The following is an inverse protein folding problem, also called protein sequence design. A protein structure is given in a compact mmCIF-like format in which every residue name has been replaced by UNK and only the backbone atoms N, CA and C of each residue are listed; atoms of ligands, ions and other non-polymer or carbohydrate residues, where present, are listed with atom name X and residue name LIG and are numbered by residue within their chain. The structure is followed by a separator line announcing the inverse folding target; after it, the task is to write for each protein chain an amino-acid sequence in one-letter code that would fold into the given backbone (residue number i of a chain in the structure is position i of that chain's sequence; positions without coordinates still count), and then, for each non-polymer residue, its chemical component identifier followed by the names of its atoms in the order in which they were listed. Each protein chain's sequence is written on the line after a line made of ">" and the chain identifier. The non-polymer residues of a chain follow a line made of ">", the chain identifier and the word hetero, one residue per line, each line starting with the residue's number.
data_IF_911198048684
#
_entry.id   IF_911198048684
#
_cell.length_a   1.000
_cell.length_b   1.000
_cell.length_c   1.000
_cell.angle_alpha   90.00
_cell.angle_beta   90.00
_cell.angle_gamma   90.00
#
_symmetry.space_group_name_H-M   'P 1'
#
loop_
_entity.id
_entity.type
_entity.pdbx_description
1 polymer ?
#
# COMPACT_ATOMS: atom_id res chain seq x y z
N UNK A 1 20.52 -2.49 -2.36
CA UNK A 1 19.54 -1.84 -1.72
C UNK A 1 19.17 -2.27 -0.52
N UNK A 2 19.63 -1.89 0.65
CA UNK A 2 19.35 -2.44 2.04
C UNK A 2 17.76 -2.13 2.04
N UNK A 3 17.62 -3.17 2.76
CA UNK A 3 15.98 -2.99 3.23
C UNK A 3 15.52 -2.06 4.40
N UNK A 4 14.55 -1.14 3.90
CA UNK A 4 15.18 0.10 5.04
C UNK A 4 14.26 -0.79 6.27
N UNK A 5 13.12 -1.20 6.29
CA UNK A 5 12.14 -1.97 7.28
C UNK A 5 11.81 -3.40 7.38
N UNK A 6 11.61 -3.96 7.43
CA UNK A 6 10.74 -5.61 7.98
C UNK A 6 9.95 -5.28 8.46
N UNK A 7 8.90 -6.44 8.30
CA UNK A 7 7.72 -7.08 8.78
C UNK A 7 7.31 -8.57 8.94
N UNK A 8 8.10 -8.79 9.68
CA UNK A 8 8.04 -10.41 10.13
C UNK A 8 7.43 -10.65 11.82
N UNK A 9 7.33 -11.92 11.84
CA UNK A 9 7.02 -13.05 13.14
C UNK A 9 8.20 -12.18 14.00
N UNK A 10 8.20 -11.69 14.91
CA UNK A 10 9.48 -11.56 16.12
C UNK A 10 9.46 -13.15 16.39
N UNK A 11 11.00 -13.10 16.57
CA UNK A 11 11.87 -14.35 17.76
C UNK A 11 12.37 -13.86 18.79
N UNK A 12 11.25 -13.93 19.44
CA UNK A 12 11.37 -13.77 21.20
C UNK A 12 12.51 -14.25 21.77
N UNK A 13 13.37 -15.10 21.07
CA UNK A 13 14.32 -15.76 21.32
C UNK A 13 15.45 -14.41 21.73
N UNK A 14 15.16 -13.36 21.00
CA UNK A 14 16.37 -12.53 20.21
C UNK A 14 16.19 -11.64 21.95
N UNK A 15 17.95 -11.14 22.27
CA UNK A 15 18.08 -10.53 23.66
C UNK A 15 17.15 -9.52 23.49
N UNK A 16 16.89 -8.89 24.52
CA UNK A 16 15.90 -8.02 24.62
C UNK A 16 14.18 -7.17 24.15
N UNK A 17 13.72 -7.88 22.78
CA UNK A 17 13.23 -8.01 21.95
C UNK A 17 11.59 -7.87 22.94
N UNK A 18 11.76 -8.83 24.16
CA UNK A 18 10.12 -8.95 24.82
C UNK A 18 9.95 -8.16 25.82
N UNK A 19 11.11 -6.93 26.63
CA UNK A 19 11.32 -6.33 26.73
C UNK A 19 11.07 -4.83 26.01
N UNK A 20 11.36 -4.95 25.09
CA UNK A 20 11.43 -3.86 23.85
C UNK A 20 9.75 -3.70 23.76
N UNK A 21 9.23 -5.10 23.50
CA UNK A 21 8.03 -5.24 23.32
C UNK A 21 6.87 -4.76 24.13
N UNK A 22 7.25 -4.65 25.57
CA UNK A 22 6.67 -4.74 26.92
C UNK A 22 6.42 -3.24 26.89
N UNK A 23 7.34 -2.70 26.99
CA UNK A 23 8.10 -0.76 26.78
C UNK A 23 7.23 -0.32 25.61
N UNK A 24 6.69 -0.70 24.50
CA UNK A 24 6.61 -0.20 23.54
C UNK A 24 4.72 -0.53 23.76
N UNK A 25 3.82 -1.34 24.49
CA UNK A 25 2.72 -1.74 24.88
C UNK A 25 2.87 -0.69 25.79
N UNK A 26 3.66 -0.67 27.12
CA UNK A 26 3.28 0.50 27.95
C UNK A 26 3.09 1.99 27.59
N UNK A 27 3.94 2.04 26.47
CA UNK A 27 4.73 4.07 25.90
C UNK A 27 2.71 3.83 24.99
N UNK A 28 2.60 2.94 24.35
CA UNK A 28 1.08 2.82 23.30
C UNK A 28 -0.48 3.24 23.90
N UNK A 29 -0.06 2.54 25.47
CA UNK A 29 -1.06 2.11 26.47
C UNK A 29 -1.50 3.23 27.21
N UNK A 30 -0.38 4.19 27.28
CA UNK A 30 -0.27 5.28 28.15
C UNK A 30 -1.17 6.24 27.22
N UNK A 31 -0.93 6.54 25.65
CA UNK A 31 -1.58 7.38 25.06
C UNK A 31 -2.94 6.70 24.39
N UNK A 32 -3.32 5.78 24.47
CA UNK A 32 -4.57 5.64 24.01
C UNK A 32 -5.70 5.64 25.35
N UNK A 33 -5.25 6.09 26.91
CA UNK A 33 -5.92 6.49 28.20
C UNK A 33 -6.04 7.95 28.16
N UNK A 34 -5.06 8.50 27.54
CA UNK A 34 -4.85 10.17 27.62
C UNK A 34 -6.36 10.08 26.28
N UNK A 35 -6.40 9.42 24.98
CA UNK A 35 -7.21 9.85 24.20
C UNK A 35 -8.30 9.25 24.55
N UNK A 36 -8.90 8.73 25.30
CA UNK A 36 -10.43 8.20 25.96
C UNK A 36 -10.67 8.50 27.29
N UNK A 37 -9.50 9.78 27.66
CA UNK A 37 -10.06 10.38 28.77
C UNK A 37 -10.07 9.08 29.85
N UNK A 38 -8.72 8.45 30.27
CA UNK A 38 -8.90 7.85 31.30
C UNK A 38 -10.09 6.78 31.40
N UNK A 39 -10.72 6.22 31.13
CA UNK A 39 -11.06 5.21 31.21
C UNK A 39 -10.99 3.88 32.78
N UNK A 40 -11.23 3.77 33.46
CA UNK A 40 -10.95 3.44 34.44
C UNK A 40 -10.39 1.62 34.71
N UNK A 41 -10.67 1.00 33.35
CA UNK A 41 -10.34 -0.14 33.01
C UNK A 41 -10.02 -0.43 31.24
N UNK A 42 -9.09 0.04 31.35
CA UNK A 42 -8.20 -0.25 29.71
C UNK A 42 -7.28 -1.38 29.95
N UNK A 43 -7.33 -2.74 29.78
CA UNK A 43 -6.48 -3.51 30.11
C UNK A 43 -5.24 -3.38 29.41
N UNK A 44 -4.48 -3.75 29.50
CA UNK A 44 -3.04 -4.49 29.03
C UNK A 44 -3.03 -5.66 28.70
N UNK A 45 -2.26 -5.77 27.63
CA UNK A 45 -2.25 -7.41 26.96
C UNK A 45 -1.34 -8.33 27.75
N UNK A 46 0.04 -7.52 27.76
CA UNK A 46 0.72 -8.02 28.84
C UNK A 46 1.07 -7.48 29.88
N UNK A 47 1.45 -7.89 31.27
CA UNK A 47 1.67 -7.47 32.53
C UNK A 47 3.35 -7.43 32.69
N UNK A 48 4.12 -7.91 32.02
CA UNK A 48 5.69 -8.23 32.13
C UNK A 48 6.01 -8.97 30.46
N UNK A 49 7.56 -8.59 30.34
CA UNK A 49 8.17 -9.43 29.07
C UNK A 49 7.93 -11.20 29.38
N UNK A 50 7.94 -11.43 30.31
CA UNK A 50 7.43 -13.10 30.65
C UNK A 50 6.34 -13.17 29.54
N UNK A 51 5.21 -12.54 29.75
CA UNK A 51 3.95 -12.50 29.22
C UNK A 51 4.06 -12.50 27.60
N UNK A 52 4.80 -11.18 27.09
CA UNK A 52 5.16 -10.97 25.29
C UNK A 52 5.73 -12.39 25.65
N UNK A 53 6.84 -13.22 26.13
CA UNK A 53 7.10 -14.26 25.83
C UNK A 53 6.28 -15.84 25.52
N UNK A 54 4.98 -15.44 26.59
CA UNK A 54 4.57 -17.02 26.56
C UNK A 54 3.42 -16.41 26.12
N UNK A 55 3.14 -15.79 25.19
CA UNK A 55 2.00 -15.24 24.89
C UNK A 55 1.41 -15.95 23.32
N UNK A 56 0.05 -17.03 23.82
CA UNK A 56 -0.51 -17.86 23.10
C UNK A 56 -1.00 -17.45 21.68
N UNK A 57 -0.49 -15.98 21.58
CA UNK A 57 -1.17 -15.10 20.21
C UNK A 57 -0.21 -15.26 19.26
N UNK A 58 -0.92 -15.35 17.71
CA UNK A 58 0.52 -15.28 17.01
C UNK A 58 0.65 -13.76 16.67
N UNK A 59 1.93 -13.25 16.33
CA UNK A 59 2.76 -12.29 16.55
C UNK A 59 3.13 -11.56 14.87
N UNK A 60 3.29 -10.14 14.66
CA UNK A 60 3.61 -9.62 13.87
C UNK A 60 4.53 -8.01 14.04
N UNK A 61 5.41 -7.99 14.10
CA UNK A 61 6.80 -6.77 14.22
C UNK A 61 7.30 -6.08 13.34
N UNK A 62 7.29 -5.14 13.68
CA UNK A 62 7.34 -4.04 12.19
C UNK A 62 9.18 -3.56 12.66
N UNK A 63 10.25 -3.54 11.96
CA UNK A 63 11.60 -2.98 12.56
C UNK A 63 11.82 -2.03 11.41
N UNK A 64 12.99 -0.93 12.25
CA UNK A 64 13.30 -0.22 11.05
C UNK A 64 15.19 -0.45 11.80
N UNK A 65 15.80 -1.08 10.90
CA UNK A 65 17.04 -1.59 11.39
C UNK A 65 17.13 -2.53 12.26
N UNK A 66 17.35 -1.95 13.86
CA UNK A 66 17.31 -3.25 14.61
C UNK A 66 16.18 -2.74 15.48
N UNK A 67 15.01 -1.75 15.64
CA UNK A 67 14.44 -0.90 16.36
C UNK A 67 13.12 -1.33 16.50
N UNK A 68 12.76 -1.67 16.93
CA UNK A 68 11.07 -2.35 17.40
C UNK A 68 10.17 -1.07 17.44
N UNK A 69 9.38 -0.88 16.02
CA UNK A 69 8.50 0.35 15.99
C UNK A 69 7.19 0.07 15.97
N UNK A 70 6.84 -1.26 15.67
CA UNK A 70 5.25 -1.43 16.19
C UNK A 70 4.90 -2.92 16.21
N UNK A 71 4.04 -3.80 16.89
CA UNK A 71 3.74 -5.07 16.75
C UNK A 71 2.04 -5.13 16.75
N UNK A 72 1.71 -6.08 16.28
CA UNK A 72 0.10 -6.39 16.03
C UNK A 72 0.44 -7.84 16.58
N UNK A 73 -0.96 -8.24 17.66
CA UNK A 73 -0.91 -9.56 18.16
C UNK A 73 -2.42 -10.24 17.28
N UNK A 74 -2.43 -11.31 17.12
CA UNK A 74 -3.69 -11.97 16.62
C UNK A 74 -3.62 -13.51 17.01
N UNK A 75 -5.09 -13.50 16.72
CA UNK A 75 -5.64 -14.93 16.82
C UNK A 75 -6.16 -15.96 15.77
N UNK A 76 -6.23 -16.82 15.10
CA UNK A 76 -6.91 -17.77 14.62
C UNK A 76 -8.38 -17.51 15.20
N UNK A 77 -8.95 -16.96 14.52
CA UNK A 77 -10.89 -17.55 14.54
C UNK A 77 -11.64 -18.22 13.78
N UNK A 78 -12.07 -19.27 13.69
CA UNK A 78 -12.74 -20.07 12.69
C UNK A 78 -11.78 -20.12 11.48
N UNK A 79 -12.54 -19.39 10.17
CA UNK A 79 -11.90 -19.30 8.82
C UNK A 79 -10.50 -18.02 8.46
N UNK A 80 -10.92 -17.22 9.59
CA UNK A 80 -10.75 -15.81 10.21
C UNK A 80 -8.90 -15.39 10.78
N UNK A 81 -8.98 -14.14 11.05
CA UNK A 81 -8.04 -14.24 12.60
C UNK A 81 -8.96 -12.87 12.73
N UNK A 82 -8.43 -12.91 14.18
CA UNK A 82 -8.90 -11.68 14.76
C UNK A 82 -8.14 -10.96 15.69
N UNK A 83 -7.70 -9.85 15.34
CA UNK A 83 -6.51 -8.47 15.83
C UNK A 83 -6.86 -8.65 17.55
N UNK A 84 -6.28 -8.92 18.16
CA UNK A 84 -6.22 -8.65 19.67
C UNK A 84 -5.70 -7.09 19.71
N UNK A 85 -4.71 -7.25 18.96
CA UNK A 85 -3.70 -5.66 19.52
C UNK A 85 -3.37 -4.97 18.39
N UNK A 86 -3.02 -4.01 18.15
CA UNK A 86 -1.77 -3.46 16.97
C UNK A 86 -1.38 -2.19 18.54
N UNK A 87 0.05 -2.20 18.19
CA UNK A 87 0.68 -1.19 19.06
C UNK A 87 1.77 -0.02 18.21
N UNK A 88 2.21 0.72 18.11
CA UNK A 88 3.17 1.20 17.20
C UNK A 88 3.63 2.26 18.16
N UNK A 89 4.88 2.97 17.61
CA UNK A 89 5.77 3.66 18.73
C UNK A 89 5.10 4.87 18.82
N UNK A 90 4.93 5.63 19.40
CA UNK A 90 3.87 7.14 20.04
C UNK A 90 4.69 7.94 19.20
N UNK A 91 6.54 7.94 18.85
CA UNK A 91 7.15 8.42 18.70
C UNK A 91 6.86 9.06 17.10
N UNK A 92 6.80 7.65 16.36
CA UNK A 92 6.44 7.43 14.93
C UNK A 92 5.49 7.46 14.48
N UNK A 93 4.35 8.01 14.94
CA UNK A 93 2.78 7.87 14.73
C UNK A 93 2.83 8.25 13.43
N UNK A 94 1.55 8.49 13.01
CA UNK A 94 1.79 8.96 11.16
C UNK A 94 2.45 8.47 9.96
N UNK A 95 3.69 7.76 10.68
CA UNK A 95 4.36 7.35 9.62
C UNK A 95 4.51 6.11 9.27
N UNK A 96 2.96 5.55 8.98
CA UNK A 96 2.77 4.15 8.63
C UNK A 96 2.86 2.68 9.06
N UNK A 97 3.57 3.02 10.09
CA UNK A 97 3.72 1.42 10.94
C UNK A 97 2.32 0.79 10.45
N UNK A 98 1.29 1.15 11.23
CA UNK A 98 0.47 0.44 12.08
C UNK A 98 -0.68 0.40 10.44
N UNK A 99 -0.33 0.57 9.06
CA UNK A 99 -0.62 0.56 8.32
C UNK A 99 0.00 -1.02 7.91
N UNK A 100 1.31 -0.90 7.66
CA UNK A 100 1.97 -2.04 7.24
C UNK A 100 2.06 -3.04 8.47
N UNK A 101 1.76 -2.88 9.39
CA UNK A 101 1.43 -4.77 10.08
C UNK A 101 0.15 -5.11 9.57
N UNK A 102 -0.94 -3.95 9.51
CA UNK A 102 -2.26 -4.43 9.03
C UNK A 102 -2.12 -4.97 7.79
N UNK A 103 -1.27 -4.28 6.49
CA UNK A 103 -1.31 -5.03 5.57
C UNK A 103 -0.79 -6.21 5.13
N UNK A 104 0.13 -6.03 5.84
CA UNK A 104 1.13 -7.69 6.26
C UNK A 104 0.34 -8.97 6.71
N UNK A 105 -0.71 -8.50 6.95
CA UNK A 105 -1.62 -9.71 7.81
C UNK A 105 -2.61 -9.81 6.59
N UNK A 106 -3.45 -8.62 6.50
CA UNK A 106 -4.32 -9.05 5.25
C UNK A 106 -4.03 -9.55 4.23
N UNK A 107 -2.70 -9.37 3.52
CA UNK A 107 -1.95 -10.20 2.67
C UNK A 107 -2.05 -11.50 2.78
N UNK A 108 -1.94 -12.38 3.95
CA UNK A 108 -2.33 -13.80 4.10
C UNK A 108 -3.33 -14.15 4.76
N UNK A 109 -4.01 -13.07 5.22
CA UNK A 109 -5.77 -13.49 5.92
C UNK A 109 -7.00 -12.77 5.04
N UNK A 110 -7.65 -13.62 4.44
CA UNK A 110 -8.79 -12.96 3.64
C UNK A 110 -9.59 -12.10 4.64
N UNK A 111 -10.05 -13.13 5.62
CA UNK A 111 -11.24 -12.29 6.45
C UNK A 111 -10.24 -11.70 8.19
N UNK A 112 -10.24 -11.00 8.26
CA UNK A 112 -9.92 -10.36 9.39
C UNK A 112 -10.84 -9.27 10.06
N UNK A 113 -10.90 -9.39 11.80
CA UNK A 113 -11.60 -8.87 12.39
C UNK A 113 -10.89 -7.91 13.49
N UNK A 114 -11.62 -6.88 14.26
CA UNK A 114 -10.62 -6.40 15.34
C UNK A 114 -12.01 -5.74 16.18
N UNK A 115 -11.97 -5.36 17.19
CA UNK A 115 -12.13 -4.90 18.12
C UNK A 115 -12.14 -2.92 18.79
N UNK A 116 -12.34 -2.22 18.99
CA UNK A 116 -11.77 -0.96 19.00
C UNK A 116 -12.85 0.25 19.63
N UNK A 117 -12.03 0.87 20.27
CA UNK A 117 -13.13 2.31 21.21
C UNK A 117 -13.46 3.34 19.83
N UNK A 118 -15.03 3.40 20.19
CA UNK A 118 -15.24 4.33 19.14
C UNK A 118 -14.82 6.25 19.28
N UNK A 119 -13.88 6.30 20.31
CA UNK A 119 -13.50 7.27 21.18
C UNK A 119 -11.86 7.40 19.96
N UNK A 120 -11.47 5.95 19.36
CA UNK A 120 -10.12 5.48 19.67
C UNK A 120 -9.71 5.81 17.72
N UNK A 121 -9.81 7.51 17.36
CA UNK A 121 -9.73 8.08 15.98
C UNK A 121 -8.84 7.52 15.03
N UNK A 122 -7.28 7.88 16.08
CA UNK A 122 -6.20 6.60 15.21
C UNK A 122 -6.23 5.87 14.38
N UNK A 123 -7.26 4.50 15.62
CA UNK A 123 -7.43 3.15 15.39
C UNK A 123 -8.64 3.09 14.41
N UNK A 124 -9.48 3.66 14.07
CA UNK A 124 -10.54 4.09 13.40
C UNK A 124 -10.15 4.63 12.06
N UNK A 125 -9.06 5.31 11.74
CA UNK A 125 -8.85 5.90 10.53
C UNK A 125 -7.86 5.21 10.21
N UNK A 126 -6.76 4.46 11.07
CA UNK A 126 -6.12 2.99 10.24
C UNK A 126 -7.23 1.80 9.41
N UNK A 127 -7.74 1.44 9.96
CA UNK A 127 -8.37 0.09 10.13
C UNK A 127 -9.54 0.57 8.56
N UNK A 128 -10.16 1.85 8.72
CA UNK A 128 -10.91 2.19 7.69
C UNK A 128 -9.87 2.27 6.33
N UNK A 129 -8.70 3.08 6.68
CA UNK A 129 -7.90 2.93 5.38
C UNK A 129 -7.06 1.79 4.93
N UNK A 130 -6.84 0.68 5.52
CA UNK A 130 -7.12 -0.78 5.74
C UNK A 130 -8.02 -1.77 4.85
N UNK A 131 -9.67 -0.58 4.57
CA UNK A 131 -10.67 -1.19 3.90
C UNK A 131 -11.48 -2.03 4.70
N UNK A 132 -11.28 -1.83 6.34
CA UNK A 132 -12.37 -2.57 7.29
C UNK A 132 -13.38 -1.75 7.00
N UNK A 133 -14.90 -2.69 7.80
CA UNK A 133 -16.16 -1.76 7.90
C UNK A 133 -16.89 -2.08 9.03
N UNK A 134 -17.52 -1.52 9.77
CA UNK A 134 -17.77 -1.74 10.89
C UNK A 134 -19.17 -2.59 10.65
N UNK A 135 -19.30 -3.77 11.59
CA UNK A 135 -20.49 -5.18 11.89
C UNK A 135 -20.79 -5.16 12.43
N UNK A 136 -20.37 -4.44 14.12
CA UNK A 136 -21.07 -4.61 15.42
C UNK A 136 -20.99 -3.20 16.10
N UNK A 137 -21.53 -2.91 17.14
CA UNK A 137 -21.73 -1.63 18.17
C UNK A 137 -22.06 -2.70 19.39
N UNK A 138 -21.43 -2.22 20.47
CA UNK A 138 -21.69 -2.43 21.69
C UNK A 138 -21.50 -1.57 22.71
N UNK A 139 -21.64 -1.88 24.17
CA UNK A 139 -20.99 -0.97 25.34
C UNK A 139 -20.60 -1.94 26.13
N UNK A 140 -19.47 -1.85 26.75
CA UNK A 140 -18.72 -2.96 27.61
C UNK A 140 -19.75 -2.44 29.27
N UNK A 141 -19.40 -2.84 30.48
CA UNK A 141 -19.91 -2.78 31.48
C UNK A 141 -19.93 -1.16 32.11
N UNK A 142 -18.44 -0.81 32.03
CA UNK A 142 -17.96 0.77 32.02
C UNK A 142 -18.58 1.43 31.31
N UNK A 143 -19.35 1.20 30.64
CA UNK A 143 -20.07 2.77 29.15
C UNK A 143 -19.28 2.91 28.23
N UNK A 144 -18.26 1.98 28.17
CA UNK A 144 -17.15 1.90 26.95
C UNK A 144 -18.04 1.91 25.71
N UNK A 145 -18.14 2.84 24.37
CA UNK A 145 -18.61 2.36 23.19
C UNK A 145 -17.56 1.58 22.38
N UNK A 146 -17.53 0.53 21.81
CA UNK A 146 -17.29 -0.34 20.82
C UNK A 146 -17.66 -0.84 19.68
N UNK A 147 -16.81 -0.85 19.06
CA UNK A 147 -17.25 -1.27 17.51
C UNK A 147 -15.75 -2.47 17.07
N UNK A 148 -16.59 -3.58 16.46
CA UNK A 148 -16.09 -4.69 15.98
C UNK A 148 -16.14 -3.95 14.30
N UNK A 149 -14.90 -3.97 13.97
CA UNK A 149 -14.77 -4.10 12.37
C UNK A 149 -14.18 -5.19 11.56
N UNK A 150 -14.64 -5.14 10.26
CA UNK A 150 -13.92 -6.53 9.59
C UNK A 150 -14.01 -5.86 8.16
N UNK A 151 -12.76 -6.97 8.05
CA UNK A 151 -12.47 -6.89 6.71
C UNK A 151 -12.52 -8.08 5.77
N UNK A 152 -12.63 -7.96 5.01
CA UNK A 152 -12.93 -9.33 3.91
C UNK A 152 -12.52 -8.99 2.48
N UNK A 153 -11.73 -10.15 2.41
CA UNK A 153 -10.90 -9.89 0.90
C UNK A 153 -12.13 -10.00 -0.09
N UNK A 154 -12.31 -9.38 -0.92
CA UNK A 154 -13.25 -9.49 -1.95
C UNK A 154 -13.12 -10.76 -3.12
N UNK A 155 -14.02 -11.61 -3.05
CA UNK A 155 -13.70 -12.22 -3.77
C UNK A 155 -13.46 -11.75 -5.09
N UNK A 156 -12.14 -12.93 -6.42
CA UNK A 156 -12.16 -12.93 -7.61
C UNK A 156 -12.76 -12.43 -8.60
N UNK A 157 -14.15 -12.91 -8.57
CA UNK A 157 -15.20 -12.90 -8.93
C UNK A 157 -16.09 -11.03 -8.63
N UNK A 158 -15.53 -10.58 -7.71
CA UNK A 158 -16.45 -9.76 -7.23
C UNK A 158 -16.12 -8.01 -8.14
N UNK A 159 -17.52 -7.54 -8.28
CA UNK A 159 -17.89 -6.30 -9.00
C UNK A 159 -16.20 -5.40 -9.19
N UNK A 160 -15.47 -5.30 -9.92
CA UNK A 160 -14.50 -4.68 -10.21
C UNK A 160 -14.88 -2.59 -10.20
N UNK A 161 -13.80 -1.97 -9.51
CA UNK A 161 -14.73 -0.41 -9.87
C UNK A 161 -14.80 0.00 -11.65
N UNK A 162 -16.15 0.28 -11.67
CA UNK A 162 -16.31 0.79 -13.25
C UNK A 162 -15.63 2.14 -13.69
N UNK A 163 -14.74 1.77 -14.84
CA UNK A 163 -14.34 2.45 -15.25
C UNK A 163 -14.03 2.34 -16.65
N UNK A 164 -14.13 3.61 -17.31
CA UNK A 164 -14.54 3.92 -19.18
C UNK A 164 -13.22 4.77 -19.37
N UNK A 165 -13.18 4.41 -20.58
CA UNK A 165 -12.26 5.45 -21.80
C UNK A 165 -12.94 6.39 -22.63
N UNK A 166 -12.59 8.02 -22.39
CA UNK A 166 -13.39 8.76 -23.09
C UNK A 166 -12.62 8.80 -24.40
N UNK A 167 -12.88 9.69 -25.43
CA UNK A 167 -12.62 9.33 -26.83
C UNK A 167 -10.82 10.80 -26.85
N UNK A 168 -10.51 11.46 -25.46
CA UNK A 168 -9.72 12.07 -25.74
C UNK A 168 -8.47 11.10 -25.10
N UNK A 169 -8.63 10.12 -24.29
CA UNK A 169 -7.66 8.92 -24.18
C UNK A 169 -8.13 9.40 -22.42
N UNK A 170 -8.74 10.29 -21.70
CA UNK A 170 -9.16 10.09 -19.88
C UNK A 170 -9.99 9.02 -19.34
N UNK A 171 -9.88 8.69 -18.13
CA UNK A 171 -10.59 8.07 -17.39
C UNK A 171 -11.30 9.12 -16.53
N UNK A 172 -12.68 8.92 -16.97
CA UNK A 172 -13.34 10.11 -15.81
C UNK A 172 -13.76 9.60 -14.76
N UNK A 173 -13.61 8.47 -14.17
CA UNK A 173 -14.22 8.07 -12.73
C UNK A 173 -12.04 8.23 -12.13
N UNK A 174 -11.33 8.76 -12.93
CA UNK A 174 -9.89 8.96 -12.63
C UNK A 174 -9.58 10.41 -11.75
N UNK A 175 -9.32 10.63 -10.69
CA UNK A 175 -8.86 12.03 -10.70
C UNK A 175 -7.85 12.31 -11.19
N UNK A 176 -7.95 13.53 -12.44
CA UNK A 176 -7.42 14.21 -13.49
C UNK A 176 -6.02 15.18 -12.72
N UNK A 177 -4.97 15.02 -13.06
CA UNK A 177 -3.95 16.12 -12.33
C UNK A 177 -2.62 15.82 -13.84
N UNK A 178 -2.94 17.08 -15.17
CA UNK A 178 -2.49 16.70 -16.05
C UNK A 178 -1.14 17.38 -16.02
N UNK A 179 -0.06 16.44 -15.81
CA UNK A 179 1.36 15.99 -16.01
C UNK A 179 1.36 17.08 -17.94
N UNK A 180 2.68 18.59 -17.23
CA UNK A 180 3.51 18.90 -18.60
C UNK A 180 4.66 17.67 -19.51
N UNK A 181 4.64 16.26 -18.62
CA UNK A 181 5.63 16.19 -18.81
C UNK A 181 5.34 14.75 -19.88
N UNK A 182 4.67 15.12 -20.93
CA UNK A 182 4.11 13.95 -22.08
C UNK A 182 4.73 15.05 -23.48
N UNK A 183 4.99 13.53 -24.17
CA UNK A 183 4.85 14.19 -25.78
C UNK A 183 3.87 13.73 -26.53
N UNK A 184 3.93 13.65 -28.22
CA UNK A 184 2.97 13.30 -28.95
C UNK A 184 3.77 10.99 -29.38
N UNK A 185 2.83 10.31 -29.28
CA UNK A 185 3.50 9.46 -29.79
C UNK A 185 3.95 9.16 -31.42
N UNK A 186 4.87 8.35 -31.89
CA UNK A 186 4.97 8.53 -32.55
C UNK A 186 4.10 8.12 -33.46
N UNK A 187 3.70 8.48 -34.92
CA UNK A 187 2.84 8.15 -35.95
C UNK A 187 2.85 7.06 -36.08
N UNK A 188 1.72 6.35 -36.22
CA UNK A 188 1.22 4.59 -36.33
C UNK A 188 1.52 3.69 -35.78
N UNK A 189 2.57 3.54 -34.47
CA UNK A 189 2.24 3.19 -33.32
C UNK A 189 1.34 3.12 -32.57
N UNK A 190 1.22 1.58 -32.72
CA UNK A 190 -0.22 1.63 -31.49
C UNK A 190 0.55 0.60 -30.02
N UNK A 191 -0.41 1.95 -29.19
CA UNK A 191 0.28 1.35 -27.60
C UNK A 191 -0.62 -0.31 -27.74
N UNK A 192 0.56 -0.69 -27.25
CA UNK A 192 0.44 -2.52 -26.79
C UNK A 192 0.96 -3.23 -25.73
N UNK A 193 1.60 -2.20 -24.60
CA UNK A 193 2.14 -2.36 -23.10
C UNK A 193 2.00 -2.08 -22.02
N UNK A 194 1.32 -2.69 -21.37
CA UNK A 194 1.16 -2.14 -20.04
C UNK A 194 2.41 -2.16 -19.00
N UNK A 195 3.22 -1.36 -18.67
CA UNK A 195 4.25 -1.51 -17.47
C UNK A 195 4.15 -1.06 -16.16
N UNK A 196 3.92 -1.73 -15.40
CA UNK A 196 3.95 -1.51 -14.21
C UNK A 196 4.94 -1.26 -13.25
N UNK A 197 4.83 -0.25 -12.30
CA UNK A 197 5.86 0.12 -11.47
C UNK A 197 5.35 0.54 -9.96
N UNK A 198 6.52 0.88 -9.20
CA UNK A 198 6.01 1.11 -7.94
C UNK A 198 6.44 2.89 -7.67
N UNK A 199 6.27 3.57 -6.86
CA UNK A 199 6.67 4.45 -6.28
C UNK A 199 6.41 4.89 -4.97
N UNK A 200 7.17 5.90 -4.14
CA UNK A 200 6.90 6.47 -2.79
C UNK A 200 7.57 7.84 -2.41
N UNK A 201 6.58 8.79 -2.23
CA UNK A 201 7.46 9.97 -1.79
C UNK A 201 7.09 10.72 -0.69
N UNK A 202 7.86 10.94 0.55
CA UNK A 202 9.12 10.41 0.31
C UNK A 202 9.59 9.18 -0.07
N UNK A 203 10.67 8.47 0.13
CA UNK A 203 10.79 7.00 0.28
C UNK A 203 9.97 6.32 1.29
N UNK A 204 9.32 4.91 0.97
CA UNK A 204 8.53 4.57 2.04
C UNK A 204 7.78 5.18 2.92
N UNK A 205 7.12 6.39 2.34
CA UNK A 205 5.87 7.34 3.23
C UNK A 205 4.74 7.09 1.93
N UNK A 206 3.91 7.26 2.40
CA UNK A 206 2.57 6.70 1.51
C UNK A 206 1.12 8.18 1.99
N UNK A 207 0.08 8.33 1.21
CA UNK A 207 -0.66 9.33 1.43
C UNK A 207 0.13 10.74 0.60
N UNK A 208 1.12 10.53 0.89
CA UNK A 208 1.51 12.32 0.24
C UNK A 208 1.38 12.94 -0.89
N UNK A 209 1.39 14.13 -1.20
CA UNK A 209 1.75 14.89 -2.29
C UNK A 209 2.38 14.63 -3.91
N UNK A 210 3.66 13.78 -2.92
CA UNK A 210 4.98 14.10 -3.44
C UNK A 210 5.30 13.45 -5.02
N UNK A 211 4.23 12.37 -5.27
CA UNK A 211 4.46 11.60 -6.32
C UNK A 211 3.87 12.52 -7.04
N UNK A 212 2.83 13.57 -7.28
CA UNK A 212 1.85 13.83 -7.74
C UNK A 212 2.85 15.35 -8.36
N UNK A 213 3.43 15.61 -7.02
CA UNK A 213 4.46 17.02 -7.77
C UNK A 213 5.71 16.84 -8.57
N UNK A 214 5.91 15.11 -7.94
CA UNK A 214 6.99 14.86 -8.92
C UNK A 214 6.96 14.91 -10.46
N UNK A 215 5.53 14.40 -10.73
CA UNK A 215 4.98 13.99 -12.05
C UNK A 215 4.25 15.74 -12.45
N UNK A 216 4.30 16.65 -11.63
CA UNK A 216 4.03 18.00 -12.97
C UNK A 216 5.01 19.20 -12.32
N UNK A 217 6.58 18.55 -12.02
CA UNK A 217 7.30 19.74 -11.71
C UNK A 217 7.27 20.53 -10.72
N UNK A 218 6.32 20.02 -9.84
CA UNK A 218 6.38 21.02 -8.43
C UNK A 218 7.05 20.79 -7.55
N UNK A 219 7.11 19.67 -7.67
CA UNK A 219 8.38 19.19 -6.29
C UNK A 219 8.43 19.95 -5.43
N UNK A 220 8.71 20.18 -4.73
CA UNK A 220 9.76 21.08 -3.35
C UNK A 220 10.67 20.27 -2.92
N UNK A 221 11.71 21.53 -3.25
CA UNK A 221 13.25 20.42 -2.99
C UNK A 221 13.20 20.72 -1.49
N UNK A 222 13.01 21.37 -0.75
CA UNK A 222 12.92 22.05 0.62
C UNK A 222 12.22 21.17 1.92
N UNK A 223 11.16 20.57 1.08
CA UNK A 223 10.43 19.87 1.95
C UNK A 223 11.14 18.35 2.43
N UNK A 224 12.11 17.75 1.95
CA UNK A 224 12.77 16.29 1.75
C UNK A 224 13.96 16.22 1.52
N UNK A 225 15.17 15.63 1.79
CA UNK A 225 16.02 15.59 1.37
C UNK A 225 16.13 14.98 0.36
N UNK A 226 15.46 13.68 -0.05
CA UNK A 226 15.26 12.67 -1.13
C UNK A 226 14.21 14.08 -2.03
N UNK A 227 13.62 14.75 -2.01
CA UNK A 227 13.30 15.64 -2.98
C UNK A 227 14.50 16.71 -3.49
N UNK A 228 15.05 17.21 -2.73
CA UNK A 228 16.02 17.90 -3.82
C UNK A 228 17.28 17.11 -4.46
N UNK A 229 17.38 15.63 -4.49
CA UNK A 229 17.73 14.81 -5.20
C UNK A 229 16.90 14.96 -6.71
N UNK A 230 15.62 14.78 -6.75
CA UNK A 230 14.73 14.62 -7.95
C UNK A 230 13.95 15.50 -8.28
N UNK A 231 13.72 16.40 -7.75
CA UNK A 231 13.11 17.77 -8.18
C UNK A 231 13.04 18.38 -9.67
N UNK A 232 14.43 18.03 -10.30
CA UNK A 232 14.73 18.31 -11.33
C UNK A 232 14.49 17.47 -12.42
N UNK A 233 14.14 16.17 -12.10
CA UNK A 233 13.87 15.06 -13.61
C UNK A 233 12.53 15.67 -13.86
N UNK A 234 12.52 15.46 -14.66
CA UNK A 234 11.33 14.96 -16.41
C UNK A 234 10.56 13.74 -16.36
N UNK A 235 9.96 13.64 -15.57
CA UNK A 235 9.41 12.29 -15.75
C UNK A 235 7.73 12.08 -14.93
N UNK A 236 6.84 11.30 -15.89
CA UNK A 236 5.54 10.90 -15.96
C UNK A 236 5.10 9.72 -15.84
N UNK A 237 3.89 9.31 -14.95
CA UNK A 237 3.05 7.81 -15.81
C UNK A 237 1.95 8.61 -16.63
N UNK A 238 1.03 7.34 -16.71
CA UNK A 238 0.00 7.61 -17.32
C UNK A 238 -0.79 7.12 -15.99
N UNK A 239 -1.16 7.03 -15.49
CA UNK A 239 -1.53 6.43 -13.70
C UNK A 239 -0.93 5.68 -12.59
N UNK A 240 -1.57 6.32 -12.01
CA UNK A 240 -1.22 6.21 -10.13
C UNK A 240 -1.93 5.75 -9.54
N UNK A 241 -1.90 4.84 -8.84
CA UNK A 241 -3.07 3.87 -7.58
C UNK A 241 -2.54 3.97 -6.09
N UNK A 242 -3.14 4.73 -5.40
CA UNK A 242 -2.79 5.27 -3.91
C UNK A 242 -3.22 3.79 -3.16
N UNK A 243 -2.92 3.58 -2.30
CA UNK A 243 -2.65 2.29 -1.46
C UNK A 243 -4.61 1.96 -0.91
N UNK A 244 -5.68 3.27 -1.04
CA UNK A 244 -6.72 2.89 -0.80
C UNK A 244 -7.21 2.74 -1.83
N UNK A 245 -6.48 2.35 -3.28
CA UNK A 245 -7.34 2.34 -4.81
C UNK A 245 -7.72 3.23 -5.46
N UNK A 246 -7.65 4.61 -5.20
CA UNK A 246 -7.98 5.98 -5.63
C UNK A 246 -7.11 5.90 -7.09
N UNK A 247 -7.87 5.88 -8.11
CA UNK A 247 -7.02 6.14 -9.31
C UNK A 247 -6.57 7.92 -9.82
N UNK A 248 -5.68 8.10 -10.07
CA UNK A 248 -5.12 9.41 -10.68
C UNK A 248 -4.28 9.34 -11.84
N UNK A 249 -4.94 9.92 -12.77
CA UNK A 249 -4.45 9.96 -13.86
C UNK A 249 -3.59 11.46 -14.33
N UNK A 250 -2.53 11.24 -15.08
CA UNK A 250 -1.51 12.51 -15.62
C UNK A 250 -1.35 12.69 -16.64
N UNK A 251 -1.47 11.56 -17.67
CA UNK A 251 -1.55 11.85 -19.32
C UNK A 251 -2.46 10.90 -19.65
N UNK A 252 -3.03 11.34 -21.16
CA UNK A 252 -4.59 10.52 -21.54
C UNK A 252 -3.31 9.57 -22.27
N UNK A 253 -4.08 8.49 -22.62
CA UNK A 253 -3.38 6.97 -23.42
C UNK A 253 -3.14 7.25 -24.41
N UNK A 254 -3.19 8.67 -25.25
CA UNK A 254 -3.50 8.60 -26.67
C UNK A 254 -1.75 9.59 -26.82
N UNK A 255 -1.31 10.53 -25.58
CA UNK A 255 -0.13 10.79 -25.59
C UNK A 255 1.05 9.37 -25.16
N UNK A 256 2.55 10.45 -25.01
CA UNK A 256 3.23 9.56 -24.33
C UNK A 256 3.68 10.22 -22.99
N UNK A 257 3.52 8.97 -21.98
CA UNK A 257 4.23 9.69 -20.89
C UNK A 257 5.86 8.96 -20.36
N UNK A 258 6.80 9.75 -20.11
CA UNK A 258 7.84 9.10 -19.38
C UNK A 258 8.20 8.40 -18.43
N UNK A 259 7.95 7.03 -18.68
CA UNK A 259 7.89 6.41 -17.00
C UNK A 259 9.32 5.17 -16.87
N UNK A 260 8.83 4.72 -18.48
CA UNK A 260 10.32 3.88 -18.62
C UNK A 260 11.92 4.00 -18.76
N UNK A 261 12.01 4.79 -19.86
CA UNK A 261 13.53 5.39 -19.42
C UNK A 261 14.18 4.59 -20.88
N UNK A 262 15.33 4.14 -20.57
CA UNK A 262 16.37 2.70 -20.99
C UNK A 262 15.46 2.10 -21.18
N UNK A 263 15.26 0.82 -21.94
CA UNK A 263 14.17 -0.20 -21.64
C UNK A 263 14.13 -0.95 -22.96
N UNK A 264 13.93 -2.38 -23.26
CA UNK A 264 13.32 -3.23 -24.11
C UNK A 264 12.41 -4.30 -23.84
N UNK A 265 11.53 -4.45 -24.44
CA UNK A 265 10.34 -5.46 -24.26
C UNK A 265 10.59 -6.40 -25.69
N UNK A 266 10.97 -7.65 -25.35
CA UNK A 266 10.68 -8.26 -26.39
C UNK A 266 11.57 -8.05 -27.50
N UNK A 267 12.82 -7.28 -27.56
CA UNK A 267 13.92 -7.04 -28.51
C UNK A 267 13.49 -5.54 -28.84
N UNK A 268 12.20 -5.03 -28.55
CA UNK A 268 11.84 -3.41 -28.87
C UNK A 268 11.85 -2.29 -28.46
N UNK A 269 13.30 -1.59 -28.47
CA UNK A 269 13.88 -0.71 -27.53
C UNK A 269 12.69 0.68 -27.14
N UNK A 270 12.67 1.56 -26.18
CA UNK A 270 12.35 2.54 -26.12
C UNK A 270 10.67 2.14 -25.48
N UNK A 271 10.63 1.84 -24.77
CA UNK A 271 9.34 1.34 -24.45
C UNK A 271 8.21 2.60 -24.73
N UNK A 272 8.49 3.30 -23.57
CA UNK A 272 7.43 4.77 -23.85
C UNK A 272 6.60 4.81 -25.29
N UNK A 273 7.41 4.43 -25.75
CA UNK A 273 7.00 4.96 -27.37
C UNK A 273 5.41 3.99 -27.99
N UNK A 274 5.46 2.72 -26.98
CA UNK A 274 4.16 2.03 -27.38
C UNK A 274 3.83 1.26 -26.09
N UNK A 275 3.92 1.89 -24.66
CA UNK A 275 3.36 1.38 -23.44
C UNK A 275 2.97 2.47 -22.54
N UNK A 276 2.26 1.87 -21.85
CA UNK A 276 0.81 2.74 -21.04
C UNK A 276 2.18 2.66 -19.62
N UNK A 277 2.16 3.35 -18.58
CA UNK A 277 2.51 3.60 -17.55
C UNK A 277 1.70 3.55 -16.20
N UNK A 278 1.44 2.37 -15.13
CA UNK A 278 1.20 2.56 -14.17
C UNK A 278 1.76 2.63 -12.91
N UNK A 279 1.75 3.37 -12.00
CA UNK A 279 2.22 3.76 -10.94
C UNK A 279 1.70 2.60 -9.49
N UNK A 280 1.65 1.96 -8.60
CA UNK A 280 1.45 1.78 -7.65
C UNK A 280 1.85 2.33 -6.45
N UNK A 281 1.25 3.62 -5.95
CA UNK A 281 1.75 3.86 -4.61
C UNK A 281 2.49 2.58 -3.39
N UNK A 282 3.54 2.66 -3.42
CA UNK A 282 4.18 1.49 -2.54
C UNK A 282 6.31 1.33 -3.14
N UNK A 283 6.66 0.08 -2.63
CA UNK A 283 7.90 0.02 -2.85
C UNK A 283 7.72 -1.89 -3.01
N UNK A 284 9.38 -2.64 -3.36
CA UNK A 284 9.69 -3.91 -3.32
C UNK A 284 9.78 -4.46 -2.06
N UNK A 285 9.61 -3.75 -0.84
CA UNK A 285 9.84 -4.31 0.77
C UNK A 285 8.25 -4.89 1.51
N UNK A 286 7.25 -4.43 0.64
CA UNK A 286 6.14 -4.97 1.68
C UNK A 286 4.65 -5.34 0.27
N UNK A 287 3.70 -5.91 0.53
CA UNK A 287 2.98 -6.01 0.28
C UNK A 287 2.06 -5.01 -0.35
N UNK A 288 1.50 -4.99 -1.49
CA UNK A 288 0.83 -4.06 -2.45
C UNK A 288 -0.73 -4.31 -2.06
N UNK A 289 -2.12 -3.32 -1.12
CA UNK A 289 -2.91 -3.63 -0.76
C UNK A 289 -3.85 -4.17 -1.86
N UNK A 290 -5.33 -5.01 -1.32
CA UNK A 290 -6.50 -5.26 -2.54
C UNK A 290 -6.78 -4.61 -2.96
N UNK A 291 -6.99 -3.31 -2.47
CA UNK A 291 -7.75 -2.20 -3.15
C UNK A 291 -7.02 -1.41 -4.98
N UNK A 292 -5.62 -1.78 -4.43
CA UNK A 292 -4.96 -1.34 -5.44
C UNK A 292 -4.86 -2.50 -6.34
N UNK A 293 -4.94 -3.28 -6.29
CA UNK A 293 -4.91 -4.60 -7.08
C UNK A 293 -6.20 -4.56 -8.36
N UNK A 294 -7.26 -4.46 -6.89
CA UNK A 294 -8.62 -4.11 -7.85
C UNK A 294 -8.70 -3.09 -8.81
N UNK A 295 -8.55 -1.83 -8.46
CA UNK A 295 -8.19 -0.78 -9.44
C UNK A 295 -7.41 -0.90 -10.66
N UNK A 296 -6.17 -1.83 -10.43
CA UNK A 296 -5.16 -2.30 -11.55
C UNK A 296 -5.79 -3.26 -12.54
N UNK A 297 -7.14 -3.99 -11.64
CA UNK A 297 -7.29 -5.06 -12.89
C UNK A 297 -8.32 -4.77 -13.56
N UNK A 298 -9.36 -3.56 -13.35
CA UNK A 298 -10.17 -2.85 -13.57
C UNK A 298 -9.58 -2.39 -14.89
N UNK A 299 -8.64 -1.59 -15.09
CA UNK A 299 -7.78 -0.43 -15.48
C UNK A 299 -7.45 -1.61 -16.96
N UNK A 300 -6.56 -2.55 -16.51
CA UNK A 300 -5.65 -3.57 -17.40
C UNK A 300 -6.94 -4.22 -18.32
N UNK A 301 -8.16 -4.57 -17.89
CA UNK A 301 -9.34 -4.89 -18.86
C UNK A 301 -9.35 -3.64 -19.26
N UNK A 302 -10.17 -2.81 -18.85
CA UNK A 302 -10.98 -2.06 -19.89
C UNK A 302 -9.43 -1.36 -20.98
N UNK A 303 -8.28 -1.01 -20.89
CA UNK A 303 -6.66 -1.08 -21.20
C UNK A 303 -6.81 -1.91 -22.77
N UNK A 304 -6.75 -3.08 -21.82
CA UNK A 304 -7.03 -4.25 -23.03
C UNK A 304 -7.61 -4.29 -23.87
N UNK A 305 -9.27 -4.28 -23.86
CA UNK A 305 -10.67 -3.88 -24.64
C UNK A 305 -10.25 -2.66 -26.01
N UNK A 306 -10.34 -1.41 -25.08
CA UNK A 306 -10.10 -0.13 -25.81
C UNK A 306 -8.60 0.21 -26.68
N UNK A 307 -7.62 -0.54 -26.34
CA UNK A 307 -6.45 -0.44 -27.22
C UNK A 307 -5.72 -1.77 -27.47
N UNK A 308 -6.15 -2.50 -27.15
CA UNK A 308 -5.79 -4.03 -28.04
C UNK A 308 -4.50 -4.35 -27.51
N UNK A 309 -4.37 -4.14 -26.07
CA UNK A 309 -2.98 -4.38 -25.47
C UNK A 309 -2.42 -5.92 -25.71
N UNK A 310 -1.41 -6.18 -25.87
CA UNK A 310 -0.87 -7.63 -26.32
C UNK A 310 -0.10 -8.20 -24.89
N UNK A 311 0.58 -7.08 -24.00
CA UNK A 311 1.46 -7.54 -22.71
C UNK A 311 1.09 -6.58 -21.58
N UNK A 312 1.36 -7.07 -20.06
CA UNK A 312 1.71 -6.49 -19.45
C UNK A 312 2.85 -7.03 -18.84
N UNK A 313 4.03 -6.25 -18.06
CA UNK A 313 5.17 -6.40 -17.82
C UNK A 313 5.96 -5.66 -16.46
N UNK A 314 5.99 -6.03 -15.56
CA UNK A 314 6.96 -4.85 -14.37
C UNK A 314 8.11 -3.97 -15.01
N UNK A 315 8.80 -2.98 -14.33
CA UNK A 315 9.51 -2.20 -15.32
C UNK A 315 10.99 -3.15 -14.88
N UNK A 316 10.72 -4.24 -13.93
CA UNK A 316 12.13 -4.94 -13.55
C UNK A 316 12.65 -5.49 -14.69
N UNK A 317 11.53 -5.93 -15.70
CA UNK A 317 11.56 -6.99 -16.71
C UNK A 317 12.10 -6.52 -17.57
N UNK A 318 11.72 -5.08 -18.06
CA UNK A 318 11.76 -4.02 -19.16
C UNK A 318 13.45 -3.37 -19.41
N UNK A 319 13.42 -3.38 -18.13
CA UNK A 319 15.26 -2.52 -17.86
C UNK A 319 16.29 -3.56 -16.50
N UNK A 320 16.74 -4.49 -16.98
CA UNK A 320 17.15 -5.14 -16.03
C UNK A 320 18.57 -4.97 -15.41
N UNK A 321 19.00 -5.04 -14.06
CA UNK A 321 19.89 -4.36 -13.63
C UNK A 321 19.87 -3.12 -13.25
N UNK A 322 18.84 -2.16 -13.88
CA UNK A 322 18.47 -0.71 -13.72
C UNK A 322 17.76 -0.46 -12.69
N UNK A 323 16.34 -1.39 -12.93
CA UNK A 323 15.08 -1.02 -12.09
C UNK A 323 14.92 -2.33 -11.62
N UNK A 324 14.18 -2.30 -10.50
CA UNK A 324 13.38 -3.65 -9.65
C UNK A 324 12.20 -3.31 -9.00
N UNK A 325 11.59 -2.27 -9.49
CA UNK A 325 10.20 -1.87 -9.53
C UNK A 325 9.50 -3.46 -10.34
N UNK A 326 8.22 -3.38 -10.03
CA UNK A 326 7.52 -3.35 -8.77
C UNK A 326 7.80 -4.34 -8.12
N UNK A 327 9.11 -5.06 -7.82
CA UNK A 327 9.48 -5.91 -6.80
C UNK A 327 8.82 -7.54 -6.38
N UNK A 328 9.34 -8.24 -5.60
CA UNK A 328 9.03 -9.70 -5.25
C UNK A 328 7.56 -9.51 -4.28
N UNK A 329 7.03 -8.27 -3.92
CA UNK A 329 5.74 -8.40 -2.91
C UNK A 329 4.73 -7.99 -4.06
N UNK A 330 4.95 -7.76 -5.25
CA UNK A 330 3.79 -7.51 -6.60
C UNK A 330 3.14 -8.99 -7.02
N UNK A 331 2.46 -9.44 -6.77
CA UNK A 331 1.50 -10.73 -6.77
C UNK A 331 1.29 -10.34 -8.50
N UNK A 332 1.98 -11.05 -9.39
CA UNK A 332 1.91 -11.38 -10.45
C UNK A 332 1.27 -12.59 -10.89
N UNK A 333 0.95 -13.80 -9.89
CA UNK A 333 -0.24 -14.63 -10.03
C UNK A 333 -1.45 -14.11 -9.67
N UNK A 334 -1.86 -13.33 -9.07
CA UNK A 334 -3.09 -12.49 -9.05
C UNK A 334 -3.58 -11.96 -10.46
N UNK A 335 -2.55 -11.04 -10.90
CA UNK A 335 -2.86 -10.60 -12.08
C UNK A 335 -3.37 -11.45 -13.36
N UNK A 336 -2.17 -12.08 -13.12
CA UNK A 336 -2.49 -13.91 -14.69
C UNK A 336 -3.90 -14.43 -14.18
N UNK A 337 -4.41 -14.80 -13.12
CA UNK A 337 -5.69 -15.18 -12.85
C UNK A 337 -7.07 -14.35 -13.45
N UNK A 338 -6.82 -12.91 -13.09
CA UNK A 338 -7.92 -11.99 -13.23
C UNK A 338 -7.47 -11.08 -14.33
N UNK A 339 -6.46 -11.66 -14.98
CA UNK A 339 -6.49 -10.54 -16.46
C UNK A 339 -6.03 -11.39 -17.77
N UNK A 340 -7.04 -11.76 -19.03
CA UNK A 340 -6.40 -12.05 -19.71
C UNK A 340 -5.39 -11.76 -20.68
N UNK A 341 -4.26 -10.83 -20.52
CA UNK A 341 -3.77 -10.11 -20.87
C UNK A 341 -2.29 -11.07 -20.28
N UNK A 342 -1.33 -11.77 -20.88
CA UNK A 342 -0.25 -12.07 -20.82
C UNK A 342 0.93 -10.89 -20.31
N UNK A 343 0.86 -11.73 -18.88
CA UNK A 343 1.84 -10.93 -17.65
C UNK A 343 3.19 -11.45 -17.74
N UNK A 344 4.38 -11.02 -18.33
CA UNK A 344 6.05 -11.35 -18.27
C UNK A 344 6.58 -11.00 -16.86
#
# INVERSE_FOLDING_TARGET
>A
MDQPFVVRPPDLAEPGLAEAAFRLQLAAHRLELAWLGEPPDLPLLWDGAAAVTACPYRQLAAFEGAELRGLLVYEEEGDGVHIQRIVVDPAHFGQGWGYRLVNALLAVAPHVTVDTAEGNAAALRLYGKAGFVPEQRWHTPGGLALWRLGYRRPPDEAALPPLSLDTAGWVPEARHCPSPNRDARAAGVATELLVVHNISLPPYRYGGPGVEQLFTNTLDPEAHPYYATIHHLRVSAHFFIRRDGELVQFVPVTERAWHAGVSSWRGRERCNDFSLGVELEGCDFEPFADAQYRTLIALARLLKQQLGLTGMTGHEHIAPGRKTDPGPYFDWARLRRLVDLPAE
#
